data_IF_269700851535
#
_entry.id   IF_269700851535
#
_cell.length_a   1.000
_cell.length_b   1.000
_cell.length_c   1.000
_cell.angle_alpha   90.00
_cell.angle_beta   90.00
_cell.angle_gamma   90.00
#
_symmetry.space_group_name_H-M   'P 1'
#
loop_
_entity.id
_entity.type
_entity.pdbx_description
1 polymer ?
#
# COMPACT_ATOMS: atom_id res chain seq x y z
N UNK A 1 -23.46 -49.47 27.02
CA UNK A 1 -23.14 -48.68 28.05
C UNK A 1 -21.75 -47.28 27.52
N UNK A 2 -22.19 -46.74 26.74
CA UNK A 2 -21.26 -45.93 25.82
C UNK A 2 -22.11 -44.46 24.81
N UNK A 3 -22.68 -43.48 25.95
CA UNK A 3 -23.90 -42.70 25.33
C UNK A 3 -23.43 -41.66 26.65
N UNK A 4 -21.98 -40.60 26.90
CA UNK A 4 -22.25 -39.89 27.20
C UNK A 4 -20.74 -38.81 27.45
N UNK A 5 -20.17 -38.91 26.21
CA UNK A 5 -18.96 -38.35 25.90
C UNK A 5 -18.91 -37.34 24.43
N UNK A 6 -20.17 -36.99 24.33
CA UNK A 6 -20.34 -36.20 22.82
C UNK A 6 -20.66 -34.51 22.88
N UNK A 7 -20.28 -34.31 24.29
CA UNK A 7 -21.56 -32.63 24.11
C UNK A 7 -20.25 -31.72 25.56
N UNK A 8 -18.85 -32.53 24.82
CA UNK A 8 -17.68 -31.02 25.47
C UNK A 8 -16.69 -30.88 24.18
N UNK A 9 -17.50 -30.75 22.97
CA UNK A 9 -16.64 -30.10 22.16
C UNK A 9 -17.13 -28.67 21.16
N UNK A 10 -18.50 -28.26 21.48
CA UNK A 10 -19.08 -27.46 20.84
C UNK A 10 -19.46 -26.37 21.36
N UNK A 11 -18.29 -25.46 22.33
CA UNK A 11 -18.23 -24.40 22.76
C UNK A 11 -16.55 -23.56 22.32
N UNK A 12 -16.51 -23.89 21.14
CA UNK A 12 -14.86 -23.41 20.83
C UNK A 12 -15.09 -22.78 19.81
N UNK A 13 -16.82 -22.83 19.20
CA UNK A 13 -16.51 -21.64 18.04
C UNK A 13 -17.33 -20.77 17.85
N UNK A 14 -17.28 -19.22 18.83
CA UNK A 14 -17.23 -18.22 18.09
C UNK A 14 -16.65 -17.39 18.89
N UNK A 15 -15.36 -17.51 19.36
CA UNK A 15 -14.70 -16.25 19.78
C UNK A 15 -15.06 -14.80 18.22
N UNK A 16 -15.48 -14.08 18.82
CA UNK A 16 -15.49 -12.87 17.35
C UNK A 16 -13.98 -12.73 17.01
N UNK A 17 -13.83 -12.84 15.83
CA UNK A 17 -12.65 -12.40 15.49
C UNK A 17 -13.30 -10.99 15.20
N UNK A 18 -12.68 -10.35 16.59
CA UNK A 18 -12.21 -8.81 16.24
C UNK A 18 -11.78 -8.42 15.66
N UNK A 19 -12.11 -8.00 13.94
CA UNK A 19 -11.30 -7.22 13.07
C UNK A 19 -10.97 -5.81 14.01
N UNK A 20 -9.19 -5.57 13.75
CA UNK A 20 -8.86 -4.51 13.71
C UNK A 20 -9.56 -3.53 13.59
N UNK A 21 -9.92 -2.42 14.60
CA UNK A 21 -10.86 -1.28 13.73
C UNK A 21 -9.88 -0.81 12.84
N UNK A 22 -10.42 -0.22 11.47
CA UNK A 22 -10.00 0.26 10.46
C UNK A 22 -10.67 1.72 10.74
N UNK A 23 -9.29 2.05 10.75
CA UNK A 23 -9.42 3.91 10.61
C UNK A 23 -9.54 4.81 9.07
N UNK A 24 -10.45 5.35 8.74
CA UNK A 24 -10.85 6.16 8.06
C UNK A 24 -10.21 7.34 7.17
N UNK A 25 -8.94 6.72 6.86
CA UNK A 25 -7.91 7.94 6.24
C UNK A 25 -7.79 8.31 5.04
N UNK A 26 -8.75 8.66 4.05
CA UNK A 26 -8.37 8.72 2.59
C UNK A 26 -6.93 10.20 2.42
N UNK A 27 -7.29 11.05 3.05
CA UNK A 27 -6.40 12.07 3.14
C UNK A 27 -4.90 11.68 2.86
N UNK A 28 -4.74 10.72 4.06
CA UNK A 28 -3.27 10.54 4.33
C UNK A 28 -2.72 9.27 2.89
N UNK A 29 -3.71 8.61 2.60
CA UNK A 29 -3.71 7.83 1.25
C UNK A 29 -3.25 8.88 0.33
N UNK A 30 -4.16 9.76 0.10
CA UNK A 30 -4.10 10.68 -0.83
C UNK A 30 -2.28 11.28 -0.95
N UNK A 31 -2.37 11.75 0.16
CA UNK A 31 -0.85 11.98 0.52
C UNK A 31 0.74 11.50 0.40
N UNK A 32 0.05 10.17 1.07
CA UNK A 32 1.16 9.07 0.11
C UNK A 32 1.69 8.90 -0.45
N UNK A 33 0.52 8.63 -1.65
CA UNK A 33 0.62 8.75 -3.53
C UNK A 33 1.38 9.80 -3.73
N UNK A 34 0.53 11.04 -3.50
CA UNK A 34 0.95 12.03 -4.64
C UNK A 34 2.02 13.25 -4.07
N UNK A 35 2.36 13.57 -2.87
CA UNK A 35 2.90 14.31 -2.15
C UNK A 35 4.20 13.32 -1.59
N UNK A 36 3.96 12.74 -1.05
CA UNK A 36 5.28 11.97 -0.67
C UNK A 36 5.99 11.33 -1.63
N UNK A 37 5.36 9.63 -2.24
CA UNK A 37 5.77 8.92 -3.31
C UNK A 37 6.20 9.86 -4.65
N UNK A 38 5.38 10.25 -4.91
CA UNK A 38 4.92 11.33 -6.14
C UNK A 38 6.12 12.10 -6.31
N UNK A 39 6.40 12.93 -5.09
CA UNK A 39 7.15 14.09 -4.68
C UNK A 39 8.70 13.36 -4.80
N UNK A 40 9.28 12.20 -4.26
CA UNK A 40 10.37 11.69 -4.10
C UNK A 40 10.52 11.04 -5.37
N UNK A 41 9.73 10.81 -6.42
CA UNK A 41 10.01 10.13 -7.92
C UNK A 41 10.18 11.39 -8.47
N UNK A 42 9.27 12.32 -8.86
CA UNK A 42 9.91 13.51 -9.69
C UNK A 42 11.09 14.36 -9.18
N UNK A 43 10.78 14.53 -8.09
CA UNK A 43 11.86 15.89 -7.65
C UNK A 43 13.02 15.76 -6.41
N UNK A 44 12.89 14.27 -6.10
CA UNK A 44 14.13 13.38 -5.56
C UNK A 44 13.77 14.02 -3.45
N UNK A 45 12.45 14.52 -3.15
CA UNK A 45 12.16 15.27 -1.98
C UNK A 45 12.52 13.69 -0.79
N UNK A 46 13.12 13.55 0.26
CA UNK A 46 12.70 12.68 1.22
C UNK A 46 11.54 12.50 1.09
N UNK A 47 10.82 11.10 0.93
CA UNK A 47 9.22 10.63 1.50
C UNK A 47 9.27 10.54 3.05
N UNK A 48 7.81 10.54 3.13
CA UNK A 48 7.17 10.50 4.59
C UNK A 48 7.86 11.54 5.61
N UNK A 49 8.31 12.08 5.62
CA UNK A 49 8.69 13.79 6.48
C UNK A 49 7.29 14.15 7.39
N UNK A 50 7.67 13.77 8.54
CA UNK A 50 6.13 14.50 9.45
C UNK A 50 5.25 13.58 9.47
N UNK A 51 5.28 12.01 9.43
CA UNK A 51 4.90 11.24 9.80
C UNK A 51 5.68 10.40 10.55
N UNK A 52 4.60 9.68 11.62
CA UNK A 52 5.19 8.84 12.21
C UNK A 52 6.50 7.85 12.09
N UNK A 53 7.18 7.75 12.13
CA UNK A 53 8.33 6.74 11.60
C UNK A 53 9.27 5.84 12.74
N UNK A 54 9.59 4.65 12.89
CA UNK A 54 10.95 4.09 12.66
C UNK A 54 11.37 3.27 11.80
N UNK A 55 13.09 2.87 12.29
CA UNK A 55 13.35 1.68 11.69
C UNK A 55 12.62 0.29 11.73
N UNK A 56 12.43 -0.03 10.35
CA UNK A 56 11.92 -1.14 10.15
C UNK A 56 12.73 -2.62 10.55
N UNK A 57 11.36 -3.46 11.45
CA UNK A 57 12.11 -4.92 12.41
C UNK A 57 12.82 -5.67 10.93
N UNK A 58 13.71 -6.66 11.67
CA UNK A 58 13.89 -7.47 10.52
C UNK A 58 12.67 -8.71 10.27
N UNK A 59 11.77 -8.60 10.83
CA UNK A 59 10.72 -9.62 10.25
C UNK A 59 9.71 -9.26 9.51
N UNK A 60 10.32 -7.52 9.72
CA UNK A 60 9.14 -6.75 8.28
C UNK A 60 10.26 -6.45 7.19
N UNK A 61 11.67 -6.31 7.53
CA UNK A 61 12.22 -6.27 6.07
C UNK A 61 12.33 -7.66 5.47
N UNK A 62 12.84 -8.82 6.08
CA UNK A 62 12.76 -10.15 5.75
C UNK A 62 11.10 -10.01 4.49
N UNK A 63 9.87 -9.97 5.30
CA UNK A 63 9.11 -9.68 3.98
C UNK A 63 8.63 -9.05 2.99
N UNK A 64 9.70 -7.71 2.96
CA UNK A 64 10.11 -7.00 1.61
C UNK A 64 10.28 -7.81 0.57
N UNK A 65 9.47 -6.51 -0.79
CA UNK A 65 9.98 -7.92 -2.36
C UNK A 65 11.69 -8.09 -1.67
N UNK A 66 12.47 -8.48 -2.31
CA UNK A 66 14.17 -8.49 -2.39
C UNK A 66 14.25 -7.63 -3.63
N UNK A 67 13.43 -7.06 -4.17
CA UNK A 67 13.66 -6.30 -5.10
C UNK A 67 12.99 -4.97 -4.65
N UNK A 68 12.58 -4.37 -3.29
CA UNK A 68 12.00 -3.32 -2.92
C UNK A 68 13.31 -2.32 -2.70
N UNK A 69 12.73 -1.39 -2.57
CA UNK A 69 14.29 -0.19 -3.00
C UNK A 69 14.70 0.39 -1.58
N UNK A 70 16.07 0.35 -1.41
CA UNK A 70 16.97 0.25 0.05
C UNK A 70 16.28 -0.45 0.56
N UNK A 71 15.90 -1.59 0.97
CA UNK A 71 15.31 -2.04 1.45
C UNK A 71 15.77 -2.49 2.80
N UNK A 72 17.08 -2.28 3.14
CA UNK A 72 17.64 -2.69 4.49
C UNK A 72 17.44 -1.02 5.66
N UNK A 73 16.92 0.27 4.79
CA UNK A 73 16.77 1.03 4.97
C UNK A 73 14.97 1.08 5.16
N UNK A 74 14.57 0.53 5.47
CA UNK A 74 12.92 0.78 5.09
C UNK A 74 12.53 0.59 6.33
N UNK A 75 11.49 1.86 6.47
CA UNK A 75 10.85 1.58 8.06
C UNK A 75 9.53 1.47 7.99
N UNK A 76 9.07 1.56 9.43
CA UNK A 76 7.17 1.24 9.96
C UNK A 76 6.70 2.40 10.07
N UNK A 77 6.37 2.48 9.38
CA UNK A 77 5.12 3.69 8.83
C UNK A 77 3.59 4.32 9.64
N UNK A 78 3.42 4.64 10.90
CA UNK A 78 2.38 5.04 11.47
C UNK A 78 1.70 3.96 12.17
N UNK A 79 2.32 3.08 11.57
CA UNK A 79 1.77 1.48 12.55
C UNK A 79 3.06 0.47 12.15
N UNK A 80 2.99 -0.46 12.93
CA UNK A 80 4.04 -1.85 12.88
C UNK A 80 3.62 -2.64 11.55
N UNK A 81 2.54 -2.31 10.92
CA UNK A 81 1.56 -2.97 9.97
C UNK A 81 2.37 -2.67 8.66
N UNK A 82 2.56 -1.07 8.41
CA UNK A 82 3.06 -0.60 7.19
C UNK A 82 4.77 -0.57 7.21
N UNK A 83 5.29 -0.99 6.05
CA UNK A 83 6.44 -1.02 6.00
C UNK A 83 6.83 -0.17 4.90
N UNK A 84 7.24 1.03 4.89
CA UNK A 84 7.91 2.11 3.26
C UNK A 84 9.27 1.58 3.38
N UNK A 85 9.42 1.85 2.28
CA UNK A 85 11.09 2.18 1.61
C UNK A 85 11.37 2.11 0.19
N UNK A 86 12.15 2.97 0.33
CA UNK A 86 12.43 3.83 -1.10
C UNK A 86 13.56 4.31 -1.50
N UNK A 87 14.18 4.53 -2.86
CA UNK A 87 15.58 4.32 -2.82
C UNK A 87 15.41 4.49 -4.68
N UNK A 88 16.85 4.13 -5.39
CA UNK A 88 17.53 4.32 -6.78
C UNK A 88 18.19 3.10 -7.34
N UNK A 89 17.75 2.61 -8.49
CA UNK A 89 18.40 1.98 -9.28
C UNK A 89 18.78 2.31 -10.60
N UNK A 90 19.23 1.35 -11.53
CA UNK A 90 19.36 1.66 -13.15
C UNK A 90 17.84 2.10 -13.80
N UNK A 91 16.82 1.83 -12.82
CA UNK A 91 15.16 1.97 -13.60
C UNK A 91 14.80 3.48 -13.14
N UNK A 92 15.23 4.22 -12.29
CA UNK A 92 15.15 4.96 -11.85
C UNK A 92 14.88 5.53 -9.98
N UNK A 93 13.69 6.12 -9.52
CA UNK A 93 13.77 6.12 -8.20
C UNK A 93 12.56 5.02 -8.50
N UNK A 94 12.24 4.48 -7.03
CA UNK A 94 11.22 3.73 -6.39
C UNK A 94 10.88 4.03 -5.15
N UNK A 95 9.41 4.03 -4.90
CA UNK A 95 8.39 4.31 -3.75
C UNK A 95 7.64 2.98 -3.81
N UNK A 96 7.63 2.55 -2.33
CA UNK A 96 7.04 1.37 -1.64
C UNK A 96 6.24 1.24 -0.53
N UNK A 97 5.60 1.17 -0.13
CA UNK A 97 4.41 1.22 0.83
C UNK A 97 4.00 -0.11 1.00
N UNK A 98 3.80 -1.18 1.77
CA UNK A 98 3.55 -2.47 2.07
C UNK A 98 2.89 -3.21 3.06
N UNK A 99 2.13 -3.26 3.34
CA UNK A 99 1.64 -4.41 4.54
C UNK A 99 2.03 -5.46 4.73
N UNK A 100 3.31 -5.51 5.93
CA UNK A 100 3.41 -7.19 5.98
C UNK A 100 3.05 -8.12 6.61
N UNK A 101 2.75 -9.23 6.42
CA UNK A 101 1.99 -10.42 7.33
C UNK A 101 2.04 -10.45 8.68
N UNK A 102 3.30 -9.62 9.29
CA UNK A 102 3.07 -10.08 10.62
C UNK A 102 2.08 -8.69 11.34
N UNK A 103 2.36 -7.64 10.65
CA UNK A 103 1.46 -6.45 10.58
C UNK A 103 -0.40 -7.01 10.65
N UNK A 104 -0.40 -8.13 9.79
CA UNK A 104 -1.70 -8.58 9.35
C UNK A 104 -2.66 -9.30 11.13
N UNK A 105 -1.48 -9.64 11.51
CA UNK A 105 -2.01 -10.12 13.65
C UNK A 105 -3.06 -9.39 13.78
N UNK A 106 -4.30 -10.17 14.16
CA UNK A 106 -5.17 -9.11 15.37
C UNK A 106 -5.17 -8.46 15.90
N UNK A 107 -5.22 -6.74 16.02
CA UNK A 107 -5.10 -6.28 17.29
C UNK A 107 -4.28 -5.01 16.54
N UNK A 108 -3.72 -4.96 15.62
CA UNK A 108 -2.90 -4.07 14.92
C UNK A 108 -4.13 -3.02 14.01
N UNK A 109 -4.17 -1.44 14.31
CA UNK A 109 -5.27 -0.77 13.88
C UNK A 109 -4.89 -0.71 12.53
N UNK A 110 -5.66 -0.43 11.17
CA UNK A 110 -5.27 -0.33 10.10
C UNK A 110 -5.70 0.88 9.88
N UNK A 111 -4.52 1.90 9.69
CA UNK A 111 -4.49 3.28 9.71
C UNK A 111 -4.88 3.95 8.04
N UNK A 112 -4.41 3.20 6.89
CA UNK A 112 -5.05 3.24 5.68
C UNK A 112 -6.33 2.90 5.48
N UNK A 113 -7.34 3.01 6.22
CA UNK A 113 -8.51 2.85 5.44
C UNK A 113 -9.23 4.06 4.36
N UNK A 114 -10.08 3.39 3.60
CA UNK A 114 -10.76 4.15 2.62
C UNK A 114 -11.90 3.38 2.26
N UNK A 115 -13.26 4.44 2.13
CA UNK A 115 -14.19 4.08 1.47
C UNK A 115 -13.69 3.60 -0.10
N UNK A 116 -14.29 1.87 -0.48
CA UNK A 116 -14.15 1.53 -1.49
C UNK A 116 -14.54 2.35 -2.42
N UNK A 117 -16.20 2.61 -2.19
CA UNK A 117 -17.06 3.55 -2.94
C UNK A 117 -16.49 4.17 -3.41
N UNK A 118 -16.08 4.43 -5.10
CA UNK A 118 -15.77 5.36 -5.58
C UNK A 118 -14.36 5.95 -5.56
N UNK A 119 -13.86 5.17 -4.62
CA UNK A 119 -12.36 5.75 -4.05
C UNK A 119 -11.04 5.74 -5.20
N UNK A 120 -11.16 4.54 -6.19
CA UNK A 120 -10.42 4.48 -7.42
C UNK A 120 -10.76 5.79 -8.51
N UNK A 121 -11.93 6.33 -8.63
CA UNK A 121 -12.66 7.41 -9.24
C UNK A 121 -12.01 8.76 -8.77
N UNK A 122 -11.98 9.18 -7.41
CA UNK A 122 -11.08 9.94 -6.80
C UNK A 122 -9.45 9.80 -7.11
N UNK A 123 -8.61 8.72 -7.14
CA UNK A 123 -7.38 8.92 -6.99
C UNK A 123 -7.37 9.38 -8.80
N UNK A 124 -8.18 8.41 -9.60
CA UNK A 124 -7.97 8.09 -10.97
C UNK A 124 -7.77 10.61 -11.22
N UNK A 125 -8.95 11.23 -10.72
CA UNK A 125 -9.17 12.53 -10.69
C UNK A 125 -7.83 13.30 -10.58
N UNK A 126 -6.92 12.93 -9.07
CA UNK A 126 -5.78 13.21 -8.78
C UNK A 126 -4.51 13.04 -9.75
N UNK A 127 -4.92 12.05 -9.85
CA UNK A 127 -3.60 11.48 -11.10
C UNK A 127 -3.69 11.80 -12.22
N UNK A 128 -4.74 12.17 -12.93
CA UNK A 128 -4.70 13.00 -14.07
C UNK A 128 -4.32 14.52 -13.73
N UNK A 129 -4.64 15.10 -12.22
CA UNK A 129 -4.22 16.56 -12.15
C UNK A 129 -2.76 16.68 -12.10
N UNK A 130 -2.22 15.17 -11.51
CA UNK A 130 -0.55 15.27 -11.88
C UNK A 130 0.33 14.76 -13.04
N UNK A 131 -0.62 14.34 -14.29
CA UNK A 131 -0.11 14.24 -15.49
C UNK A 131 -0.02 12.52 -15.76
N UNK A 132 -0.75 11.74 -15.20
CA UNK A 132 -1.25 10.20 -14.87
C UNK A 132 -2.70 9.82 -15.27
N UNK A 133 -2.04 8.91 -16.14
CA UNK A 133 -3.53 8.21 -16.85
C UNK A 133 -3.63 7.04 -16.21
N UNK A 134 -5.02 6.35 -15.91
CA UNK A 134 -5.46 5.01 -16.16
C UNK A 134 -4.60 4.00 -17.24
N UNK A 135 -4.36 3.12 -16.82
CA UNK A 135 -3.37 2.44 -17.80
C UNK A 135 -3.81 1.32 -17.69
N UNK A 136 -3.99 0.69 -16.14
CA UNK A 136 -4.95 -0.35 -16.14
C UNK A 136 -5.99 -0.58 -14.88
N UNK A 137 -7.07 -0.01 -15.67
CA UNK A 137 -8.18 0.25 -14.28
C UNK A 137 -8.80 -0.88 -13.65
N UNK A 138 -8.69 -1.35 -12.84
CA UNK A 138 -10.07 -2.07 -12.12
C UNK A 138 -11.27 -1.44 -11.85
N UNK A 139 -12.71 -2.45 -11.90
CA UNK A 139 -13.56 -1.96 -11.92
C UNK A 139 -13.94 -1.58 -10.49
N UNK A 140 -13.55 -2.46 -9.20
CA UNK A 140 -13.44 -2.04 -8.15
C UNK A 140 -12.34 -1.96 -7.31
N UNK A 141 -12.06 -1.56 -6.26
CA UNK A 141 -11.06 -1.46 -5.19
C UNK A 141 -11.19 -2.81 -4.29
N UNK A 142 -10.76 -3.69 -4.71
CA UNK A 142 -10.48 -5.03 -3.91
C UNK A 142 -9.35 -5.80 -3.84
N UNK A 143 -9.23 -6.30 -3.29
CA UNK A 143 -8.14 -7.55 -2.76
C UNK A 143 -7.26 -8.35 -3.85
N UNK A 144 -8.66 -8.70 -4.65
CA UNK A 144 -8.19 -9.18 -6.07
C UNK A 144 -8.05 -8.44 -7.42
N UNK A 145 -7.87 -6.81 -7.50
CA UNK A 145 -7.54 -6.25 -8.81
C UNK A 145 -6.81 -5.38 -8.18
N UNK A 146 -5.47 -5.47 -9.35
CA UNK A 146 -4.84 -4.15 -9.14
C UNK A 146 -4.97 -3.11 -9.84
N UNK A 147 -5.30 -1.82 -9.55
CA UNK A 147 -5.19 -0.52 -10.39
C UNK A 147 -4.21 -0.33 -10.39
N UNK A 148 -3.35 0.38 -11.61
CA UNK A 148 -2.20 1.10 -12.08
C UNK A 148 -2.65 2.45 -13.42
N UNK A 149 -1.97 3.36 -12.78
CA UNK A 149 -2.00 4.66 -13.51
C UNK A 149 -0.09 5.02 -13.82
N UNK A 150 -0.67 5.56 -14.95
CA UNK A 150 1.07 5.85 -15.56
C UNK A 150 1.12 6.87 -16.59
N UNK A 151 1.94 7.79 -16.57
CA UNK A 151 2.24 8.34 -17.45
C UNK A 151 1.94 8.10 -19.15
N UNK A 152 1.80 8.87 -20.17
CA UNK A 152 1.87 8.49 -21.12
C UNK A 152 2.89 7.34 -21.75
N UNK A 153 2.39 6.47 -22.07
CA UNK A 153 3.80 5.48 -22.68
C UNK A 153 4.68 5.93 -23.73
N UNK A 154 5.81 5.97 -23.18
CA UNK A 154 7.23 5.99 -24.40
C UNK A 154 7.56 5.29 -24.64
N UNK A 155 6.71 3.91 -25.36
CA UNK A 155 7.18 2.55 -25.48
C UNK A 155 8.89 1.81 -24.83
N UNK A 156 8.48 2.19 -23.59
CA UNK A 156 10.32 1.61 -22.64
C UNK A 156 9.58 1.07 -21.56
N UNK A 157 9.84 -0.22 -21.38
CA UNK A 157 9.24 -0.90 -19.78
C UNK A 157 10.48 -0.28 -19.01
N UNK A 158 11.41 0.35 -19.33
CA UNK A 158 12.83 0.29 -18.39
C UNK A 158 13.72 1.45 -18.61
N UNK A 159 14.52 1.76 -17.96
CA UNK A 159 15.30 2.34 -18.12
C UNK A 159 15.17 3.99 -17.93
N UNK A 160 15.77 5.27 -18.49
CA UNK A 160 15.83 6.16 -17.92
C UNK A 160 14.37 6.78 -18.94
N UNK A 161 14.12 6.45 -19.87
CA UNK A 161 12.41 6.87 -20.59
C UNK A 161 11.30 5.70 -20.19
N UNK A 162 11.78 4.93 -19.04
CA UNK A 162 10.10 4.55 -18.57
C UNK A 162 9.36 5.37 -18.20
N UNK A 163 7.75 5.61 -18.46
CA UNK A 163 6.71 6.36 -17.76
C UNK A 163 6.87 6.48 -16.53
N UNK A 164 6.96 7.32 -15.46
CA UNK A 164 6.49 7.31 -14.22
C UNK A 164 5.19 6.65 -14.04
N UNK A 165 4.43 5.30 -13.28
CA UNK A 165 3.84 4.89 -12.77
C UNK A 165 3.42 4.38 -11.13
N UNK A 166 2.10 4.12 -10.93
CA UNK A 166 1.87 3.57 -9.67
C UNK A 166 0.89 2.75 -9.66
N UNK A 167 0.78 2.05 -8.61
CA UNK A 167 0.15 0.80 -8.34
C UNK A 167 -0.82 1.13 -6.90
N UNK A 168 -1.99 1.07 -6.96
CA UNK A 168 -2.36 0.62 -5.39
C UNK A 168 -3.39 -0.84 -5.29
N UNK A 169 -3.50 -1.28 -4.60
CA UNK A 169 -4.26 -2.77 -4.06
C UNK A 169 -4.76 -2.68 -2.52
N UNK A 170 -5.67 -2.66 -2.46
CA UNK A 170 -6.33 -3.49 -0.72
C UNK A 170 -5.77 -4.58 -0.50
N UNK A 171 -4.97 -4.76 0.77
CA UNK A 171 -4.34 -5.51 1.85
C UNK A 171 -5.53 -6.09 2.56
N UNK A 172 -7.10 -5.43 2.67
CA UNK A 172 -7.86 -6.37 3.95
C UNK A 172 -9.11 -5.04 3.76
N UNK A 173 -10.19 -5.22 5.09
CA UNK A 173 -11.36 -4.57 4.92
C UNK A 173 -12.62 -5.10 5.80
N UNK A 174 -13.62 -4.08 5.99
CA UNK A 174 -14.86 -4.33 6.22
C UNK A 174 -15.73 -4.44 5.28
N UNK A 175 -16.17 -5.57 4.96
CA UNK A 175 -16.88 -5.06 3.54
C UNK A 175 -18.51 -4.92 3.97
N UNK A 176 -18.80 -4.90 5.43
CA UNK A 176 -20.63 -4.80 5.46
C UNK A 176 -20.47 -3.24 5.81
N UNK A 177 -19.15 -2.55 6.74
CA UNK A 177 -18.66 -1.04 6.39
C UNK A 177 -18.47 -0.31 4.96
N UNK A 178 -18.30 -0.96 4.13
CA UNK A 178 -17.45 -0.94 2.68
C UNK A 178 -16.01 0.38 2.58
N UNK A 179 -15.14 -0.58 3.96
CA UNK A 179 -14.06 -0.11 4.13
C UNK A 179 -13.31 -0.77 3.62
N UNK A 180 -11.88 -0.27 2.67
CA UNK A 180 -10.94 -1.06 2.82
C UNK A 180 -9.82 -0.37 3.01
N UNK A 181 -8.75 -1.03 3.15
CA UNK A 181 -7.45 -0.94 3.50
C UNK A 181 -6.52 -0.66 2.69
N UNK A 182 -5.87 0.38 2.44
CA UNK A 182 -5.04 0.23 0.75
C UNK A 182 -3.56 0.42 1.13
N UNK A 183 -3.31 -0.93 1.88
CA UNK A 183 -1.92 -1.03 2.39
C UNK A 183 -0.55 -1.52 1.19
N UNK A 184 -1.15 -1.69 0.12
CA UNK A 184 0.02 -2.01 -0.91
C UNK A 184 -0.30 -0.68 -1.71
N UNK A 185 0.97 0.31 -1.72
CA UNK A 185 1.12 1.17 -2.95
C UNK A 185 2.57 1.14 -3.30
N UNK A 186 2.41 1.56 -4.95
CA UNK A 186 4.02 1.36 -5.41
C UNK A 186 4.10 2.18 -6.54
N UNK A 187 5.02 2.73 -6.62
CA UNK A 187 5.23 3.62 -7.48
C UNK A 187 6.87 3.41 -7.87
N UNK A 188 7.12 4.28 -9.47
CA UNK A 188 8.31 4.28 -10.28
C UNK A 188 8.84 4.70 -11.48
N UNK A 189 9.36 5.01 -12.07
CA UNK A 189 9.70 5.86 -12.61
C UNK A 189 11.33 6.61 -12.45
N UNK A 190 11.75 7.34 -13.84
CA UNK A 190 12.58 8.41 -13.94
C UNK A 190 12.67 9.24 -13.18
N UNK A 191 13.86 9.79 -12.46
CA UNK A 191 13.62 11.43 -12.15
C UNK A 191 13.62 11.95 -12.81
N UNK A 192 12.79 13.35 -12.65
CA UNK A 192 12.26 14.08 -13.57
C UNK A 192 13.14 15.32 -13.27
N UNK A 193 13.86 15.41 -13.82
CA UNK A 193 14.60 17.07 -13.26
C UNK A 193 16.28 16.95 -14.01
N UNK A 194 16.97 18.10 -14.56
CA UNK A 194 18.32 17.90 -14.39
C UNK A 194 19.04 17.51 -13.51
N UNK A 195 19.99 16.91 -13.42
CA UNK A 195 20.74 17.24 -12.26
C UNK A 195 21.47 17.87 -11.74
#
# INVERSE_FOLDING_TARGET
>A
MLRSWLLLAACLAALPAHSAEIEENEPLVMRLIFEDCLGYIRHGRTPFEGLATRPASREAIDQLPRRAPDREKAVELLSPRYVASWGRDADGRHCLIFTVWSGLRVGLPMRLGVRAKDFLGRVTEKARAAGLNEALPADAFSPLATSLWSETSTGHDSGPLRPVSFTILPTGGDEVGGLMDAGLIAMGGPPQGRP
#
